data_IF_001149995554
#
_entry.id   IF_001149995554
#
_cell.length_a   1.000
_cell.length_b   1.000
_cell.length_c   1.000
_cell.angle_alpha   90.00
_cell.angle_beta   90.00
_cell.angle_gamma   90.00
#
_symmetry.space_group_name_H-M   'P 1'
#
loop_
_entity.id
_entity.type
_entity.pdbx_description
1 polymer ?
#
# COMPACT_ATOMS: atom_id res chain seq x y z
N UNK A 1 -8.66 -2.62 -11.16
CA UNK A 1 -8.49 -1.78 -9.78
C UNK A 1 -9.61 -1.93 -8.63
N UNK A 2 -9.74 -1.60 -7.47
CA UNK A 2 -10.63 -1.72 -6.89
C UNK A 2 -12.01 -1.33 -6.85
N UNK A 3 -12.25 -0.37 -7.81
CA UNK A 3 -13.35 0.10 -8.10
C UNK A 3 -14.08 -1.25 -9.21
N UNK A 4 -13.48 -1.57 -9.47
CA UNK A 4 -13.85 -2.38 -10.67
C UNK A 4 -14.18 -3.85 -10.07
N UNK A 5 -13.91 -4.29 -8.74
CA UNK A 5 -14.32 -5.51 -8.21
C UNK A 5 -15.13 -5.27 -7.28
N UNK A 6 -15.26 -3.80 -7.15
CA UNK A 6 -16.59 -3.81 -5.77
C UNK A 6 -17.43 -2.04 -6.88
N UNK A 7 -18.43 -2.59 -7.26
CA UNK A 7 -19.23 -1.52 -8.14
C UNK A 7 -19.85 -0.74 -7.21
N UNK A 8 -20.49 -0.74 -5.67
CA UNK A 8 -20.19 0.65 -5.06
C UNK A 8 -19.24 1.49 -4.19
N UNK A 9 -17.83 1.32 -4.40
CA UNK A 9 -16.51 1.65 -3.76
C UNK A 9 -16.44 2.69 -4.66
N UNK A 10 -16.26 3.93 -3.93
CA UNK A 10 -15.94 5.05 -4.59
C UNK A 10 -14.26 5.40 -4.10
N UNK A 11 -13.44 5.44 -4.66
CA UNK A 11 -12.27 5.89 -4.94
C UNK A 11 -11.33 7.10 -5.14
N UNK A 12 -10.13 7.35 -3.78
CA UNK A 12 -8.81 8.36 -4.25
C UNK A 12 -7.77 7.81 -4.24
N UNK A 13 -7.00 8.13 -5.29
CA UNK A 13 -5.94 7.81 -5.26
C UNK A 13 -5.22 8.58 -5.09
N UNK A 14 -3.84 8.87 -4.29
CA UNK A 14 -2.73 10.01 -4.35
C UNK A 14 -1.23 9.52 -4.94
N UNK A 15 -0.89 10.08 -5.87
CA UNK A 15 0.08 9.99 -6.30
C UNK A 15 0.67 11.46 -6.50
N UNK A 16 2.16 11.03 -5.96
CA UNK A 16 3.06 12.59 -5.61
C UNK A 16 3.71 12.50 -6.84
N UNK A 17 3.91 11.99 -8.16
CA UNK A 17 4.61 12.19 -9.15
C UNK A 17 3.44 12.50 -10.37
N UNK A 18 3.71 13.61 -10.68
CA UNK A 18 2.52 14.70 -11.43
C UNK A 18 2.14 13.86 -13.01
N UNK A 19 3.60 13.09 -13.55
CA UNK A 19 3.52 12.07 -14.34
C UNK A 19 2.34 10.74 -14.25
N UNK A 20 3.06 10.52 -12.92
CA UNK A 20 2.44 9.26 -13.19
C UNK A 20 0.78 9.32 -12.11
N UNK A 21 0.20 10.27 -11.93
CA UNK A 21 -1.26 11.00 -11.77
C UNK A 21 -2.05 11.11 -12.33
N UNK A 22 -1.18 11.89 -13.83
CA UNK A 22 -1.88 11.76 -14.61
C UNK A 22 -2.44 10.30 -15.71
N UNK A 23 -1.45 9.70 -15.99
CA UNK A 23 -1.28 8.53 -16.05
C UNK A 23 -2.70 7.56 -15.70
N UNK A 24 -2.48 7.26 -14.73
CA UNK A 24 -3.57 6.82 -13.55
C UNK A 24 -5.14 7.24 -13.44
N UNK A 25 -4.98 8.98 -13.81
CA UNK A 25 -6.67 9.96 -14.56
C UNK A 25 -6.62 8.80 -15.76
N UNK A 26 -5.87 8.96 -16.95
CA UNK A 26 -6.43 8.69 -17.90
C UNK A 26 -6.66 7.04 -18.14
N UNK A 27 -6.02 6.00 -16.72
CA UNK A 27 -6.07 4.58 -16.70
C UNK A 27 -7.54 4.39 -15.97
N UNK A 28 -8.18 5.30 -15.41
CA UNK A 28 -9.24 5.78 -14.54
C UNK A 28 -10.71 5.90 -15.71
N UNK A 29 -10.33 6.91 -17.00
CA UNK A 29 -11.16 6.76 -17.90
C UNK A 29 -11.59 6.11 -18.86
N UNK A 30 -10.48 5.32 -19.50
CA UNK A 30 -10.52 4.29 -19.93
C UNK A 30 -11.27 3.35 -19.48
N UNK A 31 -11.50 3.07 -18.41
CA UNK A 31 -12.34 2.10 -17.98
C UNK A 31 -13.62 2.42 -17.09
N UNK A 32 -13.64 3.86 -18.00
CA UNK A 32 -15.36 4.48 -17.52
C UNK A 32 -15.41 4.85 -15.93
N UNK A 33 -14.30 4.80 -15.20
CA UNK A 33 -14.49 4.56 -13.30
C UNK A 33 -14.52 6.53 -13.28
N UNK A 34 -14.94 7.12 -14.21
CA UNK A 34 -15.37 8.89 -13.93
C UNK A 34 -15.54 9.37 -12.78
N UNK A 35 -16.77 8.62 -12.38
CA UNK A 35 -17.54 8.83 -11.77
C UNK A 35 -17.42 8.13 -9.94
N UNK A 36 -16.65 7.39 -9.93
CA UNK A 36 -16.47 6.45 -8.81
C UNK A 36 -15.09 6.43 -8.24
N UNK A 37 -14.27 6.96 -8.97
CA UNK A 37 -12.35 7.32 -9.12
C UNK A 37 -11.92 8.72 -9.18
N UNK A 38 -11.14 9.35 -8.37
CA UNK A 38 -10.24 10.37 -8.71
C UNK A 38 -9.05 9.85 -8.35
N UNK A 39 -8.33 11.03 -8.54
CA UNK A 39 -6.67 11.12 -8.38
C UNK A 39 -6.46 12.41 -8.44
N UNK A 40 -5.42 12.57 -7.29
CA UNK A 40 -4.60 14.34 -6.16
C UNK A 40 -3.07 13.64 -7.40
N UNK A 41 -2.68 14.62 -7.49
CA UNK A 41 -1.05 14.88 -7.74
C UNK A 41 -0.33 15.08 -6.40
N UNK A 42 -0.47 14.80 -5.31
CA UNK A 42 -0.29 15.42 -3.68
C UNK A 42 0.89 14.46 -2.93
N UNK A 43 1.52 14.66 -2.45
CA UNK A 43 2.02 14.06 -1.52
C UNK A 43 1.73 14.00 0.00
N UNK A 44 2.08 12.32 0.26
CA UNK A 44 0.93 11.64 1.52
C UNK A 44 1.01 12.90 2.77
N UNK A 45 2.46 13.47 2.77
CA UNK A 45 2.62 14.32 3.88
C UNK A 45 1.58 15.46 4.20
N UNK A 46 0.80 15.44 3.07
CA UNK A 46 -0.10 16.74 2.72
C UNK A 46 -1.69 16.63 2.83
N UNK A 47 -1.81 15.58 2.89
CA UNK A 47 -3.06 15.08 2.69
C UNK A 47 -4.00 15.20 4.05
N UNK A 48 -3.78 15.98 5.01
CA UNK A 48 -4.56 17.14 6.19
C UNK A 48 -5.26 17.82 6.05
N UNK A 49 -4.40 18.82 4.50
CA UNK A 49 -4.95 20.21 4.41
C UNK A 49 -5.85 19.33 2.98
N UNK A 50 -5.62 18.05 2.80
CA UNK A 50 -6.87 17.92 1.53
C UNK A 50 -8.14 17.30 1.81
N UNK A 51 -8.44 16.51 3.04
CA UNK A 51 -9.07 15.78 4.01
C UNK A 51 -9.05 15.91 4.89
N UNK A 52 -10.47 15.82 5.38
CA UNK A 52 -10.57 15.86 7.30
C UNK A 52 -10.49 14.44 7.99
N UNK A 53 -10.02 14.05 9.00
CA UNK A 53 -10.07 13.45 9.77
C UNK A 53 -10.54 12.06 9.36
N UNK A 54 -10.39 11.10 9.62
CA UNK A 54 -11.55 9.75 9.24
C UNK A 54 -12.50 9.77 8.16
N UNK A 55 -11.77 10.54 6.94
CA UNK A 55 -12.62 10.33 6.00
C UNK A 55 -13.17 9.09 5.15
N UNK A 56 -12.30 7.83 5.31
CA UNK A 56 -12.16 6.63 4.42
C UNK A 56 -12.41 5.42 5.09
N UNK A 57 -13.33 4.55 4.44
CA UNK A 57 -13.59 3.17 5.30
C UNK A 57 -12.85 2.14 4.91
N UNK A 58 -11.56 2.77 4.09
CA UNK A 58 -10.50 1.56 3.71
C UNK A 58 -9.08 2.67 3.21
N UNK A 59 -8.10 2.82 3.47
CA UNK A 59 -7.01 2.79 3.30
C UNK A 59 -6.04 1.56 2.60
N UNK A 60 -5.48 1.77 1.27
CA UNK A 60 -4.64 1.05 0.98
C UNK A 60 -3.30 2.03 0.29
N UNK A 61 -2.19 0.91 1.14
CA UNK A 61 -0.74 2.13 0.55
C UNK A 61 0.07 0.90 0.22
N UNK A 62 1.03 1.63 -0.61
CA UNK A 62 1.82 0.80 -1.65
C UNK A 62 2.97 1.83 -1.25
N UNK A 63 3.81 1.66 0.01
CA UNK A 63 5.12 2.68 0.18
C UNK A 63 6.28 2.52 -0.36
N UNK A 64 7.10 3.27 -1.06
CA UNK A 64 8.13 3.42 -1.58
C UNK A 64 9.21 2.09 -0.75
N UNK A 65 9.56 1.09 -1.50
CA UNK A 65 10.42 0.00 -0.83
C UNK A 65 11.49 0.50 0.06
N UNK A 66 12.29 1.50 -0.28
CA UNK A 66 13.94 1.58 0.03
C UNK A 66 13.77 3.09 0.74
N UNK A 67 14.67 2.99 1.73
CA UNK A 67 14.85 4.31 2.30
C UNK A 67 15.80 4.72 1.47
N UNK A 68 15.27 6.08 1.99
CA UNK A 68 16.32 7.33 1.16
C UNK A 68 17.98 7.18 1.42
N UNK A 69 18.83 6.93 0.64
CA UNK A 69 20.08 6.69 0.55
C UNK A 69 20.67 5.53 0.45
N UNK A 70 19.77 4.22 0.30
CA UNK A 70 20.22 2.82 0.71
C UNK A 70 19.61 2.25 -0.75
N UNK A 71 21.10 2.16 -1.62
CA UNK A 71 20.94 1.36 -2.82
C UNK A 71 21.68 2.05 -3.55
N UNK A 72 22.49 1.16 -4.73
CA UNK A 72 23.37 1.49 -6.71
C UNK A 72 21.91 2.28 -6.96
N UNK A 73 22.25 3.33 -7.23
CA UNK A 73 21.75 4.35 -8.26
C UNK A 73 21.76 3.79 -9.68
N UNK A 74 20.16 3.55 -10.08
CA UNK A 74 20.17 3.17 -11.42
C UNK A 74 20.87 4.00 -12.28
N UNK A 75 21.77 3.88 -13.27
CA UNK A 75 22.03 4.61 -14.63
C UNK A 75 20.83 4.78 -15.44
N UNK A 76 19.74 4.95 -15.07
CA UNK A 76 18.71 5.03 -15.89
C UNK A 76 17.69 6.45 -15.24
N UNK A 77 17.92 7.85 -15.40
CA UNK A 77 17.54 8.73 -14.65
C UNK A 77 16.15 9.04 -14.42
N UNK A 78 14.80 7.92 -14.89
CA UNK A 78 13.54 8.09 -15.30
C UNK A 78 13.06 7.31 -13.81
N UNK A 79 13.96 5.74 -13.92
CA UNK A 79 13.79 5.07 -12.57
C UNK A 79 13.39 4.65 -11.04
N UNK A 80 14.42 5.72 -10.81
CA UNK A 80 14.68 6.31 -9.41
C UNK A 80 13.54 6.81 -8.42
N UNK A 81 13.08 7.68 -9.07
CA UNK A 81 12.13 8.64 -8.00
C UNK A 81 11.12 7.81 -7.63
N UNK A 82 10.60 7.21 -8.01
CA UNK A 82 9.73 5.70 -7.37
C UNK A 82 10.29 5.04 -6.33
N UNK A 83 11.20 4.75 -6.22
CA UNK A 83 12.43 3.59 -5.66
C UNK A 83 12.95 4.23 -4.32
N UNK A 84 13.27 5.48 -4.17
CA UNK A 84 13.60 5.77 -3.00
C UNK A 84 12.52 6.75 -2.58
N UNK A 85 12.35 7.16 -0.87
CA UNK A 85 11.62 7.58 -0.35
C UNK A 85 12.31 9.42 -0.54
N UNK A 86 11.77 9.84 -1.40
CA UNK A 86 12.23 11.26 -1.80
C UNK A 86 11.81 12.32 -0.68
N UNK A 87 10.51 12.35 -0.15
CA UNK A 87 9.65 13.20 0.37
C UNK A 87 9.03 12.77 1.46
N UNK A 88 8.46 11.42 1.20
CA UNK A 88 8.33 10.82 2.54
C UNK A 88 8.13 9.20 2.97
N UNK A 89 8.54 9.10 3.71
CA UNK A 89 9.01 7.85 4.70
C UNK A 89 7.54 7.06 5.08
N UNK A 90 8.20 5.50 5.75
CA UNK A 90 7.19 4.60 5.98
C UNK A 90 6.54 5.32 7.21
N UNK A 91 6.93 5.98 7.98
CA UNK A 91 6.60 6.65 9.16
C UNK A 91 5.28 8.06 8.81
N UNK A 92 5.66 8.39 7.86
CA UNK A 92 4.15 9.88 7.52
C UNK A 92 3.61 8.64 6.30
N UNK A 93 3.55 7.26 5.69
CA UNK A 93 2.40 6.60 5.17
C UNK A 93 1.31 6.55 6.15
N UNK A 94 2.26 5.60 7.50
CA UNK A 94 1.44 4.82 8.89
C UNK A 94 0.68 6.25 9.16
N UNK A 95 1.29 7.30 9.15
CA UNK A 95 0.58 8.96 10.27
C UNK A 95 -0.47 9.06 9.37
N UNK A 96 -0.41 9.44 7.65
CA UNK A 96 -1.43 9.22 6.83
C UNK A 96 -2.77 8.60 6.88
N UNK A 97 -2.18 7.56 6.71
CA UNK A 97 -3.31 6.16 6.60
C UNK A 97 -3.96 6.25 7.80
N UNK A 98 -3.52 6.44 9.40
CA UNK A 98 -3.82 6.92 10.17
C UNK A 98 -4.78 7.82 10.43
N UNK A 99 -4.71 8.98 9.88
CA UNK A 99 -5.56 10.23 9.91
C UNK A 99 -6.77 10.02 9.36
N UNK A 100 -6.43 9.16 8.04
CA UNK A 100 -7.31 9.27 6.99
C UNK A 100 -8.61 8.22 7.27
N UNK A 101 -8.64 7.30 7.52
CA UNK A 101 -9.19 5.67 8.01
C UNK A 101 -10.06 6.04 9.27
N UNK A 102 -11.40 5.43 8.92
CA UNK A 102 -12.58 5.74 10.07
C UNK A 102 -11.69 4.96 11.45
N UNK A 103 -12.44 5.15 12.39
CA UNK A 103 -12.40 4.22 13.76
C UNK A 103 -12.64 2.62 13.30
N UNK A 104 -13.85 2.31 13.03
CA UNK A 104 -13.75 0.93 12.33
C UNK A 104 -13.24 0.51 11.13
N UNK A 105 -12.64 1.36 9.81
CA UNK A 105 -12.28 0.96 9.33
C UNK A 105 -10.83 0.04 9.13
N UNK A 106 -10.53 0.37 8.01
CA UNK A 106 -9.28 -0.62 7.91
C UNK A 106 -8.04 0.01 6.94
N UNK A 107 -6.72 -0.24 7.60
CA UNK A 107 -5.78 0.22 6.64
C UNK A 107 -4.76 -1.18 6.41
N UNK A 108 -4.58 -1.09 4.90
CA UNK A 108 -3.85 -2.29 4.21
C UNK A 108 -2.30 -2.21 3.65
N UNK A 109 -1.57 -2.32 4.07
CA UNK A 109 0.38 -2.31 3.43
C UNK A 109 0.58 -3.17 2.62
N UNK A 110 1.56 -3.16 1.67
CA UNK A 110 2.29 -3.95 1.17
C UNK A 110 3.84 -3.37 1.39
N UNK A 111 4.42 -4.63 1.51
CA UNK A 111 6.09 -3.87 1.93
C UNK A 111 6.96 -4.84 1.75
N UNK A 112 8.29 -4.57 1.77
CA UNK A 112 9.36 -5.55 1.83
C UNK A 112 9.63 -6.78 2.88
N UNK A 113 10.24 -7.59 3.43
CA UNK A 113 10.04 -8.53 4.98
C UNK A 113 11.38 -7.50 5.17
N UNK A 114 12.44 -7.28 4.88
CA UNK A 114 13.60 -6.43 5.62
C UNK A 114 13.05 -5.01 6.15
N UNK A 115 11.67 -4.40 6.01
CA UNK A 115 11.03 -3.37 6.03
C UNK A 115 10.19 -3.88 7.47
N UNK A 116 9.68 -5.28 7.53
CA UNK A 116 9.09 -5.69 8.63
C UNK A 116 9.16 -5.36 10.51
N UNK A 117 10.79 -5.45 10.97
CA UNK A 117 10.47 -5.25 12.39
C UNK A 117 10.29 -3.49 12.07
N UNK A 118 10.48 -2.57 11.66
CA UNK A 118 10.49 -1.07 11.67
C UNK A 118 8.90 -0.94 11.46
N UNK A 119 8.36 -1.73 9.97
CA UNK A 119 6.84 -1.57 10.08
C UNK A 119 5.82 -1.96 11.50
N UNK A 120 5.99 -3.01 12.33
CA UNK A 120 5.58 -3.33 13.36
C UNK A 120 6.23 -2.33 14.37
N UNK A 121 7.21 -1.62 14.49
CA UNK A 121 7.48 -0.44 15.55
C UNK A 121 6.60 0.66 15.30
N UNK A 122 6.73 1.00 14.18
CA UNK A 122 5.67 2.16 13.38
C UNK A 122 4.47 2.06 13.94
N UNK A 123 3.80 0.84 13.36
CA UNK A 123 2.25 0.98 13.91
C UNK A 123 1.92 0.73 15.22
N UNK A 124 2.71 -0.13 15.80
CA UNK A 124 2.62 -0.49 17.79
C UNK A 124 2.31 1.92 18.00
N UNK A 125 3.60 2.04 17.76
CA UNK A 125 4.33 3.79 18.18
C UNK A 125 2.75 4.69 17.35
N UNK A 126 2.37 4.73 16.23
CA UNK A 126 1.09 5.11 15.86
C UNK A 126 -0.29 4.46 16.65
N UNK A 127 -0.21 3.66 17.48
CA UNK A 127 -1.07 3.02 18.27
C UNK A 127 -2.46 2.28 17.40
N UNK A 128 -1.89 1.51 16.22
CA UNK A 128 -2.57 0.69 15.29
C UNK A 128 -2.27 -0.94 15.68
N UNK A 129 -2.98 -1.67 15.14
CA UNK A 129 -2.81 -3.09 15.75
C UNK A 129 -2.92 -3.25 14.69
N UNK A 130 -2.45 -4.75 14.15
CA UNK A 130 -1.76 -5.65 13.25
C UNK A 130 -2.60 -6.51 13.45
N UNK A 131 -3.93 -6.62 12.40
CA UNK A 131 -5.02 -7.84 12.65
C UNK A 131 -4.46 -9.10 11.45
N UNK A 132 -4.16 -8.67 10.61
CA UNK A 132 -3.68 -10.17 9.66
C UNK A 132 -2.08 -9.52 9.37
N UNK A 133 -0.99 -10.60 9.22
CA UNK A 133 -0.14 -10.10 8.41
C UNK A 133 0.09 -11.93 7.47
N UNK A 134 0.59 -11.57 6.03
CA UNK A 134 0.47 -12.39 5.07
C UNK A 134 1.81 -12.18 4.54
N UNK A 135 2.69 -13.43 4.47
CA UNK A 135 3.94 -13.31 3.68
C UNK A 135 3.52 -13.75 2.15
N UNK A 136 4.43 -13.17 0.86
CA UNK A 136 4.19 -13.38 -0.44
C UNK A 136 5.44 -14.08 -0.48
N UNK A 137 5.46 -15.44 -1.68
CA UNK A 137 6.64 -15.83 -1.90
C UNK A 137 6.45 -15.59 -3.41
N UNK A 138 7.66 -15.88 -3.92
CA UNK A 138 7.35 -16.09 -5.39
C UNK A 138 7.15 -17.02 -6.11
N UNK A 139 7.56 -18.36 -5.22
CA UNK A 139 7.08 -19.77 -5.52
C UNK A 139 7.15 -20.27 -4.16
N UNK A 140 7.31 -21.80 -4.00
CA UNK A 140 7.05 -22.54 -3.14
C UNK A 140 8.63 -22.99 -2.29
N UNK A 141 9.65 -22.85 -2.88
CA UNK A 141 11.24 -22.49 -2.53
C UNK A 141 11.68 -21.61 -2.04
N UNK A 142 11.05 -20.47 -2.49
CA UNK A 142 11.61 -19.44 -2.11
C UNK A 142 11.75 -18.36 -1.30
N UNK A 143 12.48 -17.49 -0.29
CA UNK A 143 11.78 -16.67 0.55
C UNK A 143 11.18 -16.07 -0.03
N UNK A 144 10.51 -15.08 1.35
CA UNK A 144 9.30 -14.14 1.56
C UNK A 144 10.10 -13.04 0.37
N UNK A 145 9.23 -12.75 -0.43
CA UNK A 145 9.83 -10.84 -1.27
C UNK A 145 8.78 -10.47 -0.95
N UNK A 146 7.77 -10.34 -0.21
CA UNK A 146 6.97 -8.78 -0.12
C UNK A 146 5.93 -9.52 1.38
N UNK A 147 5.22 -8.23 2.27
CA UNK A 147 4.53 -9.14 3.39
C UNK A 147 3.23 -8.35 2.95
N UNK A 148 2.00 -8.27 3.16
CA UNK A 148 0.73 -7.91 3.32
C UNK A 148 0.90 -8.02 5.26
N UNK A 149 0.26 -6.31 5.60
CA UNK A 149 -0.40 -6.48 6.55
C UNK A 149 -1.56 -5.25 6.58
N UNK A 150 -2.78 -5.97 7.48
CA UNK A 150 -4.06 -5.22 7.85
C UNK A 150 -3.80 -4.71 8.91
N UNK A 151 -4.19 -3.40 9.18
CA UNK A 151 -4.24 -2.75 10.79
C UNK A 151 -5.64 -2.29 10.70
N UNK A 152 -6.11 -1.89 12.36
CA UNK A 152 -6.68 -0.98 12.89
C UNK A 152 -6.42 -0.34 13.68
N UNK A 153 -7.59 1.17 13.74
CA UNK A 153 -7.51 1.67 14.58
C UNK A 153 -7.75 1.28 16.16
N UNK A 154 -6.99 1.37 17.71
CA UNK A 154 -7.66 1.35 18.65
C UNK A 154 -8.22 -0.20 19.27
N UNK A 155 -7.56 -1.17 18.17
CA UNK A 155 -8.22 -2.39 18.66
C UNK A 155 -7.35 -3.26 18.78
N UNK A 156 -7.04 -3.28 20.40
CA UNK A 156 -5.79 -4.52 21.02
C UNK A 156 -6.23 -5.78 20.47
N UNK A 157 -5.50 -6.15 19.26
CA UNK A 157 -6.28 -7.56 18.87
C UNK A 157 -4.70 -8.74 18.60
N UNK A 158 -4.97 -9.78 18.58
CA UNK A 158 -4.09 -11.13 18.68
C UNK A 158 -3.72 -10.71 16.94
N UNK A 159 -2.95 -10.82 16.60
CA UNK A 159 -2.42 -11.06 14.96
C UNK A 159 -2.71 -11.88 14.35
N UNK A 160 -3.53 -12.23 13.56
CA UNK A 160 -3.25 -13.29 12.49
C UNK A 160 -2.60 -13.74 11.17
N UNK A 161 -1.89 -14.83 11.46
CA UNK A 161 -0.67 -14.64 10.25
C UNK A 161 -1.20 -15.34 9.24
N UNK A 162 -2.02 -15.32 8.41
CA UNK A 162 -2.21 -16.28 7.38
C UNK A 162 -1.13 -17.00 6.76
N UNK A 163 -1.51 -18.82 6.10
CA UNK A 163 -0.88 -19.16 4.98
C UNK A 163 -0.16 -18.58 4.24
N UNK A 164 1.16 -18.67 3.45
CA UNK A 164 1.39 -17.90 2.61
C UNK A 164 1.38 -17.72 1.16
N UNK A 165 1.01 -16.69 0.64
CA UNK A 165 0.50 -16.73 -0.89
C UNK A 165 1.98 -17.26 -1.58
N UNK A 166 1.98 -17.84 -2.71
CA UNK A 166 2.75 -18.46 -3.80
C UNK A 166 1.92 -17.74 -4.95
N UNK A 167 3.19 -17.43 -5.21
CA UNK A 167 2.41 -16.20 -6.71
C UNK A 167 2.70 -17.10 -7.78
N UNK A 168 3.72 -18.65 -7.82
CA UNK A 168 4.00 -19.52 -8.72
C UNK A 168 4.15 -20.98 -8.49
N UNK A 169 3.95 -22.02 -9.26
CA UNK A 169 3.64 -23.24 -8.61
C UNK A 169 4.56 -24.00 -9.20
N UNK A 170 4.82 -25.03 -8.79
CA UNK A 170 6.05 -25.63 -9.15
C UNK A 170 6.45 -26.02 -10.78
N UNK A 171 5.64 -25.63 -11.52
CA UNK A 171 5.81 -25.81 -13.06
C UNK A 171 5.77 -24.01 -13.33
N UNK A 172 6.31 -23.88 -12.47
CA UNK A 172 6.06 -22.09 -12.91
C UNK A 172 5.16 -21.42 -13.25
N UNK A 173 4.27 -22.13 -13.35
CA UNK A 173 2.55 -21.30 -13.52
C UNK A 173 2.20 -20.10 -12.19
N UNK A 174 1.42 -19.64 -12.54
CA UNK A 174 0.38 -18.54 -11.70
C UNK A 174 -0.24 -19.41 -11.07
N UNK A 175 -0.35 -19.38 -9.30
CA UNK A 175 -0.79 -20.02 -8.76
C UNK A 175 -2.81 -19.74 -8.80
N UNK A 176 -3.77 -20.39 -8.72
CA UNK A 176 -4.89 -20.18 -8.93
C UNK A 176 -5.72 -19.36 -7.82
N UNK A 177 -4.57 -19.02 -6.98
CA UNK A 177 -4.75 -18.16 -5.89
C UNK A 177 -4.66 -16.45 -5.94
N UNK A 178 -3.56 -16.12 -6.74
CA UNK A 178 -3.76 -14.98 -7.10
C UNK A 178 -4.53 -14.17 -8.06
N UNK A 179 -5.66 -15.61 -8.47
CA UNK A 179 -6.54 -14.94 -9.38
C UNK A 179 -7.86 -15.05 -8.55
N UNK A 180 -8.29 -14.98 -7.74
CA UNK A 180 -9.46 -14.60 -6.64
C UNK A 180 -9.02 -13.33 -5.97
#
# INVERSE_FOLDING_TARGET
VLARINLSASLVAIENHPEMAALAERNISHNGLDNRAIVHAEDVINLRKCYPDSTFDLVVSNPPFRKAGSGKVSPKAGRDAARHESTAGLSDFIAAAKYLVKPSGRICFIQLPSRLPEFMSLAAQAKLSVLRLRMIHSNLKSPATMFMAELAKGRRSVPIVEPPLFVRDMGGEYTDEVWR
#
